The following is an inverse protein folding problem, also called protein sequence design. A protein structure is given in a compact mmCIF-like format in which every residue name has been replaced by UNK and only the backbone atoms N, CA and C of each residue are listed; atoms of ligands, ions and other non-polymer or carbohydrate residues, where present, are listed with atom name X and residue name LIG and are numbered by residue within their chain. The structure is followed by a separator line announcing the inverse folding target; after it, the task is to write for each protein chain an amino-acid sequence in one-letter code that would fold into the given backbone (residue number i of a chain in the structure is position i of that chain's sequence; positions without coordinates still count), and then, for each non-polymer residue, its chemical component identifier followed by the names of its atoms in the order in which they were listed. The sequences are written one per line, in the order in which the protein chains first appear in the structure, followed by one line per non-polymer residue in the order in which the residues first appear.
data_IF_948762010841
#
_entry.id   IF_948762010841
#
_cell.length_a   1.000
_cell.length_b   1.000
_cell.length_c   1.000
_cell.angle_alpha   90.00
_cell.angle_beta   90.00
_cell.angle_gamma   90.00
#
_symmetry.space_group_name_H-M   'P 1'
#
loop_
_entity.id
_entity.type
_entity.pdbx_description
1 polymer ?
#
# COMPACT_ATOMS: atom_id res chain seq x y z
N UNK A 1 8.51 -15.00 -5.95
CA UNK A 1 8.57 -15.45 -6.60
C UNK A 1 9.30 -14.43 -7.55
N UNK A 2 8.20 -13.45 -8.06
CA UNK A 2 8.80 -12.07 -8.46
C UNK A 2 9.48 -10.98 -7.76
N UNK A 3 9.22 -11.10 -6.81
CA UNK A 3 9.41 -10.04 -5.41
C UNK A 3 11.31 -10.04 -5.66
N UNK A 4 11.58 -11.55 -5.61
CA UNK A 4 12.91 -12.06 -5.70
C UNK A 4 14.17 -11.83 -6.80
N UNK A 5 13.09 -11.57 -8.19
CA UNK A 5 13.64 -11.01 -9.39
C UNK A 5 13.85 -10.20 -9.80
N UNK A 6 13.34 -9.18 -8.44
CA UNK A 6 14.11 -7.54 -8.66
C UNK A 6 14.65 -7.10 -7.74
N UNK A 7 15.74 -8.29 -7.19
CA UNK A 7 16.70 -8.06 -6.41
C UNK A 7 16.27 -7.47 -4.74
N UNK A 8 14.88 -7.99 -4.40
CA UNK A 8 14.46 -7.17 -3.07
C UNK A 8 14.66 -8.84 -2.02
N UNK A 9 15.83 -8.07 -1.05
CA UNK A 9 16.07 -9.39 0.13
C UNK A 9 14.70 -9.45 0.74
N UNK A 10 13.95 -10.86 0.58
CA UNK A 10 12.49 -11.12 1.66
C UNK A 10 13.37 -11.79 2.84
N UNK A 11 13.41 -11.31 4.03
CA UNK A 11 13.63 -12.35 4.87
C UNK A 11 13.04 -13.46 5.05
N UNK A 12 13.38 -14.56 5.19
CA UNK A 12 12.82 -16.06 4.30
C UNK A 12 12.24 -16.57 5.88
N UNK A 13 13.24 -16.76 6.69
CA UNK A 13 13.12 -17.12 8.56
C UNK A 13 11.99 -15.69 9.31
N UNK A 14 11.24 -15.14 8.54
CA UNK A 14 10.35 -14.59 9.47
C UNK A 14 9.12 -15.19 8.49
N UNK A 15 8.27 -15.92 8.94
CA UNK A 15 6.61 -16.54 8.39
C UNK A 15 6.25 -15.15 8.21
N UNK A 16 5.49 -15.82 7.23
CA UNK A 16 4.04 -15.00 6.36
C UNK A 16 3.07 -15.03 7.12
N UNK A 17 2.14 -13.78 7.03
CA UNK A 17 2.45 -12.36 6.72
C UNK A 17 3.23 -11.93 7.45
N UNK A 18 4.41 -11.11 7.22
CA UNK A 18 5.21 -10.38 7.33
C UNK A 18 4.54 -8.53 8.07
N UNK A 19 5.09 -8.24 9.36
CA UNK A 19 4.20 -7.07 9.63
C UNK A 19 5.48 -5.76 9.86
N UNK A 20 5.22 -4.71 9.04
CA UNK A 20 5.93 -4.01 9.02
C UNK A 20 5.70 -2.91 9.41
N UNK A 21 5.96 -2.30 10.92
CA UNK A 21 5.46 -1.10 11.81
C UNK A 21 5.86 0.55 10.62
N UNK A 22 4.52 1.08 10.67
CA UNK A 22 5.16 2.50 9.99
C UNK A 22 4.30 3.21 10.92
N UNK A 23 5.30 4.70 10.87
CA UNK A 23 5.00 5.70 11.79
C UNK A 23 3.92 6.56 10.94
N UNK A 24 2.92 7.51 12.05
CA UNK A 24 2.21 8.11 11.77
C UNK A 24 1.89 9.11 10.57
N UNK A 25 2.95 9.47 10.50
CA UNK A 25 3.77 10.72 9.64
C UNK A 25 3.48 10.31 7.87
N UNK A 26 3.67 8.66 8.19
CA UNK A 26 3.36 8.51 6.51
C UNK A 26 2.21 8.25 6.17
N UNK A 27 1.12 8.07 6.78
CA UNK A 27 -0.12 8.12 6.55
C UNK A 27 -0.55 9.80 5.58
N UNK A 28 -1.48 9.65 4.53
CA UNK A 28 -1.46 10.79 3.82
C UNK A 28 -2.87 10.54 3.42
N UNK A 29 -3.73 11.54 3.01
CA UNK A 29 -5.23 11.64 2.33
C UNK A 29 -4.92 13.02 1.32
N UNK A 30 -3.95 13.60 1.18
CA UNK A 30 -4.06 14.61 0.28
C UNK A 30 -4.12 14.39 -1.40
N UNK A 31 -4.25 15.10 -2.14
CA UNK A 31 -3.97 15.48 -3.76
C UNK A 31 -2.64 14.83 -4.25
N UNK A 32 -1.35 14.65 -3.50
CA UNK A 32 -0.18 14.77 -3.97
C UNK A 32 0.45 13.93 -3.62
N UNK A 33 1.54 12.87 -3.84
CA UNK A 33 2.40 12.15 -2.68
C UNK A 33 4.07 12.75 -3.09
N UNK A 34 4.78 13.48 -2.45
CA UNK A 34 5.64 13.72 -2.71
C UNK A 34 6.69 12.65 -2.22
N UNK A 35 7.83 12.08 -3.22
CA UNK A 35 8.40 11.52 -3.68
C UNK A 35 10.41 12.01 -3.78
N UNK A 36 11.16 10.92 -3.36
CA UNK A 36 12.60 12.02 -3.95
C UNK A 36 13.29 11.12 -5.18
N UNK A 37 12.27 10.13 -5.76
CA UNK A 37 12.61 9.81 -7.18
C UNK A 37 11.58 9.71 -7.91
N UNK A 38 11.64 9.42 -9.52
CA UNK A 38 10.29 9.05 -10.39
C UNK A 38 10.53 7.40 -10.05
N UNK A 39 11.46 6.54 -9.35
CA UNK A 39 11.50 5.03 -9.07
C UNK A 39 10.49 4.92 -7.30
N UNK A 40 9.09 5.00 -7.91
CA UNK A 40 8.41 4.93 -7.12
C UNK A 40 7.23 4.31 -7.36
N UNK A 41 6.02 3.68 -6.80
CA UNK A 41 5.35 2.72 -7.23
C UNK A 41 4.54 2.59 -6.35
N UNK A 42 2.90 2.86 -6.64
CA UNK A 42 2.02 2.25 -5.71
C UNK A 42 1.16 0.87 -5.41
N UNK A 43 0.77 0.31 -4.27
CA UNK A 43 0.53 -0.37 -4.28
C UNK A 43 -1.25 -0.08 -3.78
N UNK A 44 -2.15 -1.07 -4.46
CA UNK A 44 -3.28 -0.65 -3.48
C UNK A 44 -3.51 -1.63 -2.89
N UNK A 45 -4.26 -1.55 -1.64
CA UNK A 45 -4.22 -2.32 -0.51
C UNK A 45 -5.71 -2.17 0.17
N UNK A 46 -6.08 -3.46 0.61
CA UNK A 46 -7.40 -2.88 1.38
C UNK A 46 -6.81 -2.18 3.03
N UNK A 47 -7.63 -1.81 3.67
CA UNK A 47 -6.93 -0.98 4.88
C UNK A 47 -8.06 -1.04 6.03
N UNK A 48 -7.46 -1.84 6.98
CA UNK A 48 -8.50 -1.91 7.80
C UNK A 48 -8.36 -0.66 9.17
N UNK A 49 -9.47 -0.46 9.63
CA UNK A 49 -9.48 0.47 10.55
C UNK A 49 -10.07 -0.22 11.81
N UNK A 50 -9.02 0.09 13.10
CA UNK A 50 -9.63 -0.54 14.39
C UNK A 50 -10.23 0.77 15.41
N UNK A 51 -11.28 1.30 15.06
CA UNK A 51 -11.79 2.03 15.98
C UNK A 51 -12.88 1.20 17.38
N UNK A 52 -13.93 1.59 17.28
CA UNK A 52 -15.02 1.18 18.23
C UNK A 52 -16.15 0.30 17.87
N UNK A 53 -15.83 0.32 16.09
CA UNK A 53 -16.29 -0.34 15.55
C UNK A 53 -14.99 -1.01 14.21
N UNK A 54 -15.08 -2.30 13.75
CA UNK A 54 -14.15 -2.73 12.80
C UNK A 54 -14.55 -1.84 10.85
N UNK A 55 -13.93 -0.78 10.61
CA UNK A 55 -14.35 -0.67 9.30
C UNK A 55 -13.07 -0.95 8.01
N UNK A 56 -13.53 -0.96 7.25
CA UNK A 56 -12.58 -1.46 5.83
C UNK A 56 -12.46 -0.07 4.61
N UNK A 57 -11.75 -0.04 4.17
CA UNK A 57 -11.20 0.81 2.83
C UNK A 57 -10.36 0.58 2.09
N UNK A 58 -9.88 1.18 1.26
CA UNK A 58 -8.86 0.90 0.07
C UNK A 58 -7.88 2.37 0.38
N UNK A 59 -6.20 1.97 -0.27
CA UNK A 59 -5.06 2.95 0.31
C UNK A 59 -4.50 2.52 -0.92
N UNK A 60 -3.37 3.22 -0.81
CA UNK A 60 -1.94 2.52 -1.73
C UNK A 60 -0.61 3.02 -0.80
N UNK A 61 -0.02 1.64 -0.56
CA UNK A 61 1.18 1.98 -0.05
C UNK A 61 2.22 2.11 -1.16
N UNK A 62 2.40 3.59 -1.25
CA UNK A 62 3.65 4.06 -2.16
C UNK A 62 4.67 4.02 -2.08
N UNK A 63 6.09 3.11 -2.56
CA UNK A 63 6.87 2.33 -2.36
C UNK A 63 8.24 2.86 -3.06
N UNK A 64 8.95 3.46 -2.58
CA UNK A 64 10.83 3.59 -3.15
C UNK A 64 10.90 2.60 -3.62
N UNK A 65 10.90 1.80 -4.85
CA UNK A 65 11.69 0.87 -5.49
C UNK A 65 13.00 0.72 -5.50
N UNK A 66 13.80 1.81 -5.53
CA UNK A 66 15.28 1.78 -5.42
C UNK A 66 16.01 1.16 -3.89
N UNK A 67 15.19 2.16 -2.58
CA UNK A 67 15.52 1.67 -1.13
C UNK A 67 15.07 0.28 -1.10
N UNK A 68 13.36 0.17 -1.74
CA UNK A 68 13.05 -1.31 -1.25
C UNK A 68 14.39 -2.68 -1.48
N UNK A 69 14.98 -2.75 -2.39
CA UNK A 69 15.89 -3.33 -2.84
C UNK A 69 17.43 -3.31 -1.84
N UNK A 70 17.36 -2.00 -0.87
CA UNK A 70 18.39 -2.23 0.35
C UNK A 70 17.46 -2.30 1.56
N UNK A 71 16.30 -2.36 1.98
CA UNK A 71 15.66 -2.10 3.18
C UNK A 71 13.50 -2.07 2.78
N UNK A 72 13.31 -3.10 2.77
CA UNK A 72 11.78 -2.87 2.48
C UNK A 72 11.16 -1.89 4.03
N UNK A 73 11.51 -2.06 5.12
CA UNK A 73 10.89 -1.30 6.03
C UNK A 73 11.55 -0.15 5.36
N UNK A 74 12.44 0.30 5.32
CA UNK A 74 13.45 1.59 4.80
C UNK A 74 12.48 2.39 3.97
N UNK A 75 11.92 1.28 2.90
CA UNK A 75 11.04 1.90 1.64
C UNK A 75 9.58 2.44 1.89
N UNK A 76 9.02 1.57 2.79
CA UNK A 76 7.91 1.79 3.43
C UNK A 76 7.70 2.94 4.23
N UNK A 77 8.65 3.33 4.99
CA UNK A 77 9.00 4.79 5.47
C UNK A 77 9.18 5.97 4.87
N UNK A 78 9.63 5.90 3.43
CA UNK A 78 9.93 6.67 2.67
C UNK A 78 8.88 7.16 2.25
N UNK A 79 8.36 7.09 1.77
CA UNK A 79 7.26 7.40 0.77
C UNK A 79 5.86 7.30 1.92
N UNK A 80 4.58 7.81 1.84
CA UNK A 80 3.59 7.55 2.12
C UNK A 80 2.65 6.70 1.87
N UNK A 81 1.62 6.12 3.29
CA UNK A 81 0.67 5.18 2.89
C UNK A 81 -0.40 5.81 2.50
N UNK A 82 -0.84 5.77 1.27
CA UNK A 82 -1.94 6.97 0.87
C UNK A 82 -3.94 6.88 1.15
N UNK A 83 -4.54 7.11 1.65
CA UNK A 83 -5.69 6.69 2.27
C UNK A 83 -6.99 7.60 1.52
N UNK A 84 -8.02 6.40 1.14
CA UNK A 84 -9.07 6.87 0.80
C UNK A 84 -9.98 7.25 1.49
N UNK A 85 -10.46 8.93 1.93
CA UNK A 85 -11.51 9.26 2.97
C UNK A 85 -12.59 8.26 3.34
N UNK A 86 -13.15 7.72 2.52
CA UNK A 86 -14.39 6.95 2.62
C UNK A 86 -13.96 5.35 3.25
N UNK A 87 -14.55 4.73 4.33
CA UNK A 87 -15.01 3.44 4.90
C UNK A 87 -16.08 3.00 4.97
N UNK A 88 -16.37 1.68 4.89
CA UNK A 88 -17.06 1.32 4.87
C UNK A 88 -17.65 -0.34 6.49
N UNK A 89 -18.45 -0.05 7.31
CA UNK A 89 -18.15 -0.64 8.41
C UNK A 89 -18.18 -1.93 7.70
N UNK A 90 -17.38 -3.00 8.41
CA UNK A 90 -17.36 -4.75 8.30
C UNK A 90 -18.72 -5.23 8.41
N UNK A 91 -19.39 -4.82 9.54
CA UNK A 91 -21.23 -5.75 9.30
C UNK A 91 -21.64 -5.72 8.66
N UNK A 92 -21.53 -4.34 7.88
CA UNK A 92 -22.48 -4.38 6.24
C UNK A 92 -21.85 -5.11 4.85
N UNK A 93 -20.80 -5.20 5.17
CA UNK A 93 -20.19 -5.79 3.60
C UNK A 93 -19.38 -7.38 3.70
N UNK A 94 -19.28 -8.02 5.32
CA UNK A 94 -18.87 -9.13 5.47
C UNK A 94 -19.40 -10.29 4.74
N UNK A 95 -20.68 -10.28 4.66
CA UNK A 95 -21.31 -11.89 3.99
C UNK A 95 -21.18 -11.52 2.46
N UNK A 96 -20.47 -10.35 1.70
CA UNK A 96 -20.35 -9.87 0.13
C UNK A 96 -18.75 -9.48 0.03
N UNK A 97 -17.71 -9.87 1.11
CA UNK A 97 -16.36 -9.65 1.21
C UNK A 97 -15.84 -10.09 0.12
N UNK A 98 -15.70 -11.45 0.09
CA UNK A 98 -14.95 -11.96 -1.41
C UNK A 98 -15.92 -12.02 -2.58
N UNK A 99 -16.70 -11.30 -2.99
CA UNK A 99 -17.21 -10.67 -4.37
C UNK A 99 -16.50 -9.44 -4.44
N UNK A 100 -15.91 -8.62 -3.25
CA UNK A 100 -15.20 -7.44 -3.56
C UNK A 100 -14.12 -7.42 -4.81
N UNK A 101 -13.98 -6.35 -5.12
CA UNK A 101 -12.63 -6.51 -6.06
C UNK A 101 -12.16 -5.11 -6.43
N UNK A 102 -10.66 -5.62 -5.73
CA UNK A 102 -9.64 -4.38 -5.83
C UNK A 102 -8.91 -4.15 -7.12
N UNK A 103 -9.14 -2.14 -7.41
CA UNK A 103 -8.52 -2.27 -8.61
C UNK A 103 -7.27 -0.88 -8.72
N UNK A 104 -6.21 -0.88 -8.92
CA UNK A 104 -5.10 0.36 -9.75
C UNK A 104 -4.80 0.50 -10.84
N UNK A 105 -4.73 1.65 -11.12
CA UNK A 105 -4.78 2.46 -12.74
C UNK A 105 -3.50 3.37 -12.23
N UNK A 106 -2.42 3.41 -13.05
CA UNK A 106 -0.95 4.31 -13.08
C UNK A 106 -1.33 5.25 -14.48
N UNK A 107 -1.15 6.33 -14.54
CA UNK A 107 -1.22 7.02 -15.79
C UNK A 107 -2.51 6.74 -16.61
N UNK A 108 -3.70 6.55 -16.26
CA UNK A 108 -5.05 6.14 -16.88
C UNK A 108 -5.10 4.59 -17.06
N UNK A 109 -3.57 3.59 -17.42
CA UNK A 109 -3.79 2.02 -17.82
C UNK A 109 -3.97 1.11 -16.32
N UNK A 110 -4.79 0.42 -16.59
CA UNK A 110 -5.20 -0.64 -15.31
C UNK A 110 -3.79 -1.35 -15.06
N UNK A 111 -3.26 -1.22 -13.56
CA UNK A 111 -2.26 -1.40 -13.24
C UNK A 111 -2.27 -2.74 -12.29
N UNK A 112 -3.39 -2.95 -11.72
CA UNK A 112 -3.51 -4.01 -10.75
C UNK A 112 -5.25 -4.47 -10.73
N UNK A 113 -5.61 -5.46 -10.61
CA UNK A 113 -6.74 -6.11 -10.33
C UNK A 113 -6.67 -7.70 -9.46
N UNK A 114 -7.67 -7.51 -8.35
CA UNK A 114 -7.90 -8.29 -7.68
C UNK A 114 -8.90 -9.15 -7.34
N UNK A 115 -9.61 -9.72 -7.16
CA UNK A 115 -10.62 -10.23 -5.89
C UNK A 115 -10.33 -10.48 -4.36
N UNK A 116 -10.91 -9.79 -3.69
CA UNK A 116 -10.28 -9.82 -2.39
C UNK A 116 -10.50 -11.05 -1.79
N UNK A 117 -11.62 -11.89 -1.68
CA UNK A 117 -10.77 -13.70 -1.74
C UNK A 117 -9.25 -14.08 -2.09
N UNK A 118 -8.81 -13.37 -2.71
CA UNK A 118 -7.00 -13.77 -2.56
C UNK A 118 -5.92 -13.21 -1.18
N UNK A 119 -7.10 -12.99 -0.36
CA UNK A 119 -6.12 -12.40 0.80
C UNK A 119 -6.81 -12.89 1.99
N UNK A 120 -6.14 -12.38 3.24
CA UNK A 120 -6.69 -13.27 4.44
C UNK A 120 -8.15 -12.28 4.59
N UNK A 121 -8.32 -12.54 5.44
CA UNK A 121 -9.82 -12.00 5.75
C UNK A 121 -10.17 -10.88 6.86
N UNK A 122 -10.33 -9.87 7.00
CA UNK A 122 -9.83 -8.67 8.30
C UNK A 122 -9.74 -9.08 9.80
N UNK A 123 -11.23 -10.48 10.14
CA UNK A 123 -10.92 -10.96 11.07
C UNK A 123 -9.44 -12.19 11.38
N UNK A 124 -9.02 -12.43 10.37
CA UNK A 124 -8.20 -13.23 10.30
C UNK A 124 -6.69 -12.07 10.48
N UNK A 125 -6.40 -11.55 9.87
CA UNK A 125 -5.55 -10.74 10.11
C UNK A 125 -5.12 -9.98 11.56
N UNK A 126 -6.45 -9.21 11.72
CA UNK A 126 -6.93 -8.85 13.52
C UNK A 126 -5.88 -9.69 14.43
N UNK A 127 -6.34 -11.25 13.84
CA UNK A 127 -6.12 -12.40 15.09
C UNK A 127 -4.85 -12.44 14.63
N UNK A 128 -4.02 -12.70 13.68
CA UNK A 128 -2.65 -12.65 13.61
C UNK A 128 -1.61 -11.61 14.44
N UNK A 129 -2.59 -10.16 14.09
CA UNK A 129 -1.63 -8.75 14.82
C UNK A 129 -1.80 -9.22 16.20
N UNK A 130 -2.92 -9.82 17.03
CA UNK A 130 -3.27 -10.24 18.06
C UNK A 130 -2.03 -10.93 18.66
N UNK A 131 -1.39 -11.77 17.94
CA UNK A 131 -0.76 -12.97 18.18
C UNK A 131 0.92 -12.61 18.16
N UNK A 132 0.92 -11.48 17.13
CA UNK A 132 2.52 -11.55 16.84
C UNK A 132 2.68 -9.58 17.19
N UNK A 133 1.94 -8.83 17.45
CA UNK A 133 2.35 -7.56 18.37
C UNK A 133 2.23 -7.45 19.43
N UNK A 134 3.42 -6.95 19.94
CA UNK A 134 3.56 -6.93 21.66
C UNK A 134 2.78 -5.38 21.76
N UNK A 135 2.02 -5.14 23.19
CA UNK A 135 1.01 -4.39 23.53
C UNK A 135 -0.12 -3.38 22.32
N UNK A 136 -0.13 -4.19 21.26
CA UNK A 136 -1.01 -3.56 19.87
C UNK A 136 -2.25 -2.93 20.97
N UNK A 137 -2.86 -1.64 20.37
CA UNK A 137 -3.81 -1.15 20.90
C UNK A 137 -5.05 -1.94 20.42
N UNK A 138 -6.12 -1.48 21.81
CA UNK A 138 -7.42 -2.14 21.20
C UNK A 138 -8.17 -1.71 20.14
N UNK A 139 -7.51 -0.16 20.33
CA UNK A 139 -8.62 0.85 19.20
C UNK A 139 -7.34 2.22 18.32
N UNK A 140 -8.08 2.78 17.64
CA UNK A 140 -7.32 3.67 17.37
C UNK A 140 -5.74 3.25 16.22
N UNK A 141 -6.01 2.03 15.32
CA UNK A 141 -4.83 1.67 14.47
C UNK A 141 -5.45 1.46 13.32
N UNK A 142 -4.76 1.45 12.01
CA UNK A 142 -4.72 1.37 10.63
C UNK A 142 -3.78 -0.08 10.27
N UNK A 143 -4.27 -0.74 9.33
CA UNK A 143 -3.96 -1.84 8.72
C UNK A 143 -3.66 -1.91 7.48
N UNK A 144 -2.54 -1.78 6.94
CA UNK A 144 -2.67 -1.90 5.31
C UNK A 144 -2.22 -3.78 5.02
N UNK A 145 -3.30 -4.23 4.10
CA UNK A 145 -3.26 -5.78 4.24
C UNK A 145 -2.11 -6.43 2.99
N UNK A 146 -1.59 -5.52 2.69
CA UNK A 146 -0.76 -6.34 1.23
C UNK A 146 -1.13 -6.11 0.44
N UNK A 147 -0.35 -6.52 -0.65
CA UNK A 147 -1.24 -6.02 -2.14
C UNK A 147 -0.87 -7.51 -3.06
N UNK A 148 -1.03 -7.44 -4.48
CA UNK A 148 -1.10 -8.21 -5.37
C UNK A 148 -0.15 -7.98 -6.53
N UNK A 149 0.13 -8.86 -7.20
CA UNK A 149 1.36 -8.53 -8.53
C UNK A 149 0.32 -7.52 -9.51
N UNK A 150 0.78 -6.92 -10.31
CA UNK A 150 0.13 -6.37 -11.40
C UNK A 150 -0.27 -7.22 -12.82
N UNK A 151 -1.35 -6.66 -13.20
CA UNK A 151 -1.58 -7.71 -14.78
C UNK A 151 -0.62 -7.82 -15.22
N UNK A 152 0.33 -6.99 -15.24
CA UNK A 152 1.36 -7.61 -16.62
C UNK A 152 3.07 -8.19 -15.67
N UNK A 153 2.62 -8.40 -14.31
CA UNK A 153 3.83 -8.88 -13.79
C UNK A 153 5.12 -7.99 -13.88
N UNK A 154 5.21 -6.59 -13.75
CA UNK A 154 6.23 -5.52 -13.86
C UNK A 154 5.64 -5.13 -12.91
N UNK A 155 6.52 -4.26 -12.39
CA UNK A 155 7.12 -2.62 -11.79
C UNK A 155 5.78 -1.94 -12.44
N UNK A 156 5.14 -0.98 -12.53
CA UNK A 156 4.92 0.41 -13.05
C UNK A 156 5.38 1.77 -12.49
N UNK A 157 5.47 2.30 -13.23
CA UNK A 157 5.77 4.02 -12.74
C UNK A 157 5.01 4.83 -13.67
N UNK A 158 4.55 6.35 -12.74
CA UNK A 158 4.14 6.84 -13.60
C UNK A 158 3.97 8.60 -12.48
N UNK A 159 2.91 9.21 -12.66
CA UNK A 159 2.71 10.24 -12.03
C UNK A 159 1.01 10.56 -11.44
N UNK A 160 0.68 9.80 -11.95
CA UNK A 160 -1.14 10.04 -11.68
C UNK A 160 -1.56 8.37 -11.16
N UNK A 161 -1.96 7.93 -10.06
CA UNK A 161 -2.25 7.13 -9.58
C UNK A 161 -3.67 7.16 -8.70
N UNK A 162 -4.31 6.00 -9.06
CA UNK A 162 -6.09 5.95 -9.22
C UNK A 162 -5.96 4.49 -8.19
N UNK A 163 -6.79 4.37 -7.50
CA UNK A 163 -7.16 2.93 -7.14
C UNK A 163 -8.42 2.74 -6.55
N UNK A 164 -9.20 1.61 -6.26
CA UNK A 164 -10.56 1.39 -6.13
C UNK A 164 -10.69 0.09 -5.13
N UNK A 165 -11.86 0.06 -4.28
CA UNK A 165 -12.57 -0.94 -3.86
C UNK A 165 -14.13 -1.08 -4.26
N UNK A 166 -14.03 -1.88 -4.98
CA UNK A 166 -15.62 -2.14 -5.59
C UNK A 166 -16.31 -3.56 -4.77
N UNK A 167 -17.84 -3.36 -4.09
CA UNK A 167 -18.49 -4.62 -3.68
C UNK A 167 -19.90 -4.44 -4.66
N UNK A 168 -19.36 -5.27 -5.76
CA UNK A 168 -20.43 -5.41 -7.01
C UNK A 168 -21.95 -5.83 -6.74
N UNK A 169 -22.09 -6.69 -5.76
CA UNK A 169 -23.34 -6.85 -4.79
C UNK A 169 -24.09 -5.96 -4.43
N UNK A 170 -23.73 -4.93 -3.74
CA UNK A 170 -23.76 -3.98 -3.05
C UNK A 170 -24.35 -2.62 -3.91
N UNK A 171 -23.98 -2.68 -5.33
CA UNK A 171 -23.26 -1.92 -6.17
C UNK A 171 -22.50 -0.71 -5.34
N UNK A 172 -21.39 -1.00 -4.28
CA UNK A 172 -20.57 0.29 -3.62
C UNK A 172 -19.17 0.02 -4.14
N UNK A 173 -19.02 1.47 -4.47
CA UNK A 173 -17.17 1.92 -4.47
C UNK A 173 -16.80 2.85 -3.99
N UNK A 174 -15.20 2.75 -3.42
CA UNK A 174 -14.61 3.18 -2.97
C UNK A 174 -13.42 3.61 -3.61
N UNK A 175 -13.28 5.18 -4.22
CA UNK A 175 -12.22 5.49 -5.18
C UNK A 175 -11.34 6.59 -4.52
N UNK A 176 -9.82 6.53 -4.71
CA UNK A 176 -9.12 7.71 -4.56
C UNK A 176 -8.08 7.82 -5.64
N UNK A 177 -7.67 8.77 -5.77
CA UNK A 177 -6.51 9.32 -6.85
C UNK A 177 -5.60 10.38 -6.24
N UNK A 178 -3.61 10.12 -6.51
CA UNK A 178 -2.54 11.02 -5.87
C UNK A 178 -2.16 11.42 -7.69
N UNK A 179 -1.57 12.34 -7.59
CA UNK A 179 -0.45 12.56 -8.37
C UNK A 179 0.84 12.35 -7.26
N UNK A 180 1.62 12.20 -8.42
CA UNK A 180 3.11 11.88 -7.35
C UNK A 180 4.32 13.04 -7.95
N UNK A 181 4.62 13.77 -7.13
CA UNK A 181 5.54 14.87 -7.63
C UNK A 181 6.77 14.16 -6.89
N UNK A 182 7.84 14.44 -7.81
CA UNK A 182 9.68 13.87 -7.58
C UNK A 182 9.78 15.71 -7.45
N UNK A 183 10.32 15.50 -6.15
CA UNK A 183 10.81 17.46 -4.97
C UNK A 183 12.26 17.28 -5.58
N UNK A 184 13.02 15.95 -6.04
CA UNK A 184 14.46 16.03 -6.32
C UNK A 184 14.64 17.14 -7.18
N UNK A 185 13.41 16.82 -8.46
CA UNK A 185 13.85 17.58 -9.55
C UNK A 185 13.52 18.88 -9.80
N UNK A 186 13.21 19.47 -8.10
CA UNK A 186 13.44 20.94 -7.95
C UNK A 186 14.43 21.81 -7.57
N UNK A 187 15.39 20.30 -7.39
CA UNK A 187 16.82 20.68 -7.42
C UNK A 187 17.58 20.43 -8.58
N UNK A 188 18.84 21.90 -8.77
CA UNK A 188 19.43 21.78 -10.58
C UNK A 188 20.68 20.73 -10.69
N UNK A 189 20.26 19.87 -11.57
CA UNK A 189 21.44 18.53 -11.41
C UNK A 189 22.59 18.50 -10.82
N UNK A 190 23.22 19.49 -11.42
CA UNK A 190 24.60 19.37 -10.51
C UNK A 190 24.40 20.01 -9.05
N UNK A 191 23.45 19.84 -8.20
CA UNK A 191 23.37 20.29 -6.65
C UNK A 191 22.62 19.38 -6.37
N UNK A 192 22.22 18.31 -7.31
CA UNK A 192 21.66 16.85 -6.44
C UNK A 192 22.91 16.43 -5.64
N UNK A 193 22.50 16.04 -4.25
CA UNK A 193 22.80 14.45 -3.78
C UNK A 193 21.96 13.15 -4.49
N UNK A 194 23.43 12.52 -4.82
CA UNK A 194 22.49 10.91 -4.91
C UNK A 194 22.01 10.54 -3.81
N UNK A 195 20.95 9.45 -4.35
CA UNK A 195 20.01 9.06 -3.28
C UNK A 195 20.72 7.70 -2.24
N UNK A 196 21.83 7.12 -3.13
CA UNK A 196 22.45 6.34 -2.61
C UNK A 196 23.99 6.57 -2.88
N UNK A 197 24.70 6.46 -1.86
CA UNK A 197 26.20 6.63 -1.87
C UNK A 197 27.05 5.62 -3.11
N UNK A 198 27.44 6.33 -3.94
CA UNK A 198 28.09 5.10 -5.18
C UNK A 198 29.51 4.23 -4.85
N UNK A 199 29.63 4.31 -3.74
CA UNK A 199 31.54 3.58 -3.22
C UNK A 199 30.38 2.83 -1.72
N UNK A 200 29.00 2.66 -1.90
CA UNK A 200 29.11 1.09 -0.78
C UNK A 200 28.43 -0.18 -1.75
#
# INVERSE_FOLDING_TARGET
EEVAKSGIYIASDVPAPRIYPIGLHALDTGSSVFVQSAQTSGEVEIVIHVGDKIHVGVGSDHTDRALETVSIPGSKQACVNHLAPTFWAWDDIADTWDDCIMRSWVDDRLYQEVGVSKFLSPPDILSILKERVNNLPDKNYMVYCGTYVSVDKALGYGNKWRYQLETPKLKRQIDAQYDVVDILNEVKSGFRVPLFNPQG
#
